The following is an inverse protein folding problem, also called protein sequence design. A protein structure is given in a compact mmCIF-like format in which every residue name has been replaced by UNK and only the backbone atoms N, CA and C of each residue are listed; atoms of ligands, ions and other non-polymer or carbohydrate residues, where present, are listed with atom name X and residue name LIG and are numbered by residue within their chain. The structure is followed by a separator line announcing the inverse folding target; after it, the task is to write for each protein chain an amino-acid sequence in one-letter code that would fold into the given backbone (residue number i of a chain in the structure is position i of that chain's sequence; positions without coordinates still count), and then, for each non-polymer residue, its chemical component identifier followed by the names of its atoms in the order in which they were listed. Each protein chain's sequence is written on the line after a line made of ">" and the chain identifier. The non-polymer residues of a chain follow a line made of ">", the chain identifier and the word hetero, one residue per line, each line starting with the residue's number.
data_IF_178075065228
#
_entry.id   IF_178075065228
#
_cell.length_a   1.000
_cell.length_b   1.000
_cell.length_c   1.000
_cell.angle_alpha   90.00
_cell.angle_beta   90.00
_cell.angle_gamma   90.00
#
_symmetry.space_group_name_H-M   'P 1'
#
loop_
_entity.id
_entity.type
_entity.pdbx_description
1 polymer ?
#
# COMPACT_ATOMS: atom_id res chain seq x y z
N UNK A 1 4.08 9.67 -6.69
CA UNK A 1 4.43 7.96 -7.71
C UNK A 1 3.47 7.50 -7.56
N UNK A 2 2.43 6.80 -8.54
CA UNK A 2 1.44 6.09 -8.10
C UNK A 2 2.01 4.70 -8.88
N UNK A 3 1.27 3.14 -8.17
CA UNK A 3 1.83 2.06 -8.62
C UNK A 3 -0.06 1.37 -8.25
N UNK A 4 0.10 0.77 -9.52
CA UNK A 4 -1.32 0.02 -9.76
C UNK A 4 -0.99 -1.20 -9.45
N UNK A 5 -0.98 -2.14 -7.97
CA UNK A 5 -0.80 -3.55 -7.52
C UNK A 5 -2.07 -4.72 -8.79
N UNK A 6 -2.81 -3.84 -9.25
CA UNK A 6 -3.61 -4.58 -10.16
C UNK A 6 -2.99 -5.46 -11.56
N UNK A 7 -1.71 -4.63 -12.03
CA UNK A 7 -0.23 -4.21 -12.70
C UNK A 7 0.60 -5.11 -12.41
N UNK A 8 1.00 -5.50 -11.17
CA UNK A 8 1.97 -5.68 -10.32
C UNK A 8 3.26 -6.69 -11.44
N UNK A 9 2.41 -7.68 -12.24
CA UNK A 9 3.20 -8.68 -13.24
C UNK A 9 3.92 -7.55 -14.39
N UNK A 10 3.40 -6.45 -14.63
CA UNK A 10 4.67 -5.95 -15.42
C UNK A 10 5.65 -4.78 -14.62
N UNK A 11 5.82 -4.94 -13.32
CA UNK A 11 6.77 -4.47 -12.49
C UNK A 11 7.89 -5.49 -11.62
N UNK A 12 8.40 -5.10 -10.91
CA UNK A 12 9.46 -5.57 -9.95
C UNK A 12 9.30 -4.92 -8.78
N UNK A 13 9.10 -5.72 -7.45
CA UNK A 13 8.95 -4.80 -6.52
C UNK A 13 10.10 -3.60 -6.01
N UNK A 14 11.26 -3.31 -6.17
CA UNK A 14 12.43 -2.48 -6.20
C UNK A 14 11.68 -1.09 -7.44
N UNK A 15 10.54 -1.23 -8.15
CA UNK A 15 9.90 0.24 -8.43
C UNK A 15 9.68 1.07 -7.25
N UNK A 16 9.71 0.75 -5.98
CA UNK A 16 9.22 1.84 -5.23
C UNK A 16 10.06 2.32 -4.39
N UNK A 17 11.62 1.77 -4.79
CA UNK A 17 12.98 2.03 -3.94
C UNK A 17 12.68 3.63 -4.14
N UNK A 18 13.27 4.71 -3.49
CA UNK A 18 13.49 5.74 -3.74
C UNK A 18 12.47 6.76 -3.51
N UNK A 19 11.35 5.86 -3.69
CA UNK A 19 9.81 6.56 -3.39
C UNK A 19 9.22 7.50 -2.07
N UNK A 20 9.77 7.08 -1.36
CA UNK A 20 9.87 7.74 0.15
C UNK A 20 10.60 9.50 0.08
N UNK A 21 11.44 9.37 -1.44
CA UNK A 21 11.92 10.81 -1.58
C UNK A 21 10.54 11.83 -2.61
N UNK A 22 9.14 11.31 -2.86
CA UNK A 22 8.11 12.00 -3.59
C UNK A 22 7.60 13.10 -2.27
N UNK A 23 6.90 13.65 -2.59
CA UNK A 23 5.81 14.44 -1.82
C UNK A 23 4.87 13.79 -1.75
N UNK A 24 4.44 12.54 -2.57
CA UNK A 24 2.88 12.20 -2.48
C UNK A 24 3.14 10.37 -3.30
N UNK A 25 2.76 9.54 -2.96
CA UNK A 25 2.52 8.15 -3.16
C UNK A 25 1.27 7.56 -3.17
N UNK A 26 0.88 7.01 -4.11
CA UNK A 26 -0.50 6.32 -4.22
C UNK A 26 0.04 5.04 -4.74
N UNK A 27 -0.65 4.24 -3.68
CA UNK A 27 -1.16 2.23 -3.89
C UNK A 27 -1.94 2.37 -4.33
N UNK A 28 -2.22 1.64 -5.48
CA UNK A 28 -3.70 1.29 -5.83
C UNK A 28 -3.91 -0.56 -5.76
N UNK A 29 -5.01 -0.39 -5.30
CA UNK A 29 -5.47 -2.24 -5.23
C UNK A 29 -4.63 -3.19 -4.33
N UNK A 30 -4.53 -2.77 -3.27
CA UNK A 30 -3.65 -3.37 -2.03
C UNK A 30 -3.73 -4.79 -1.99
N UNK A 31 -5.09 -5.41 -2.18
CA UNK A 31 -5.43 -6.27 -2.26
C UNK A 31 -4.89 -7.56 -3.01
N UNK A 32 -4.25 -6.76 -4.07
CA UNK A 32 -4.03 -7.81 -5.09
C UNK A 32 -2.56 -8.27 -4.65
N UNK A 33 -1.99 -8.18 -3.85
CA UNK A 33 -0.51 -8.33 -3.38
C UNK A 33 -0.90 -9.52 -1.83
N UNK A 34 -1.95 -9.65 -1.52
CA UNK A 34 -2.33 -10.42 -0.89
C UNK A 34 -1.45 -12.16 -0.72
N UNK A 35 -0.95 -12.42 -0.10
CA UNK A 35 -0.22 -13.81 0.18
C UNK A 35 0.74 -13.49 -0.81
N UNK A 36 1.59 -12.86 -1.82
CA UNK A 36 2.41 -12.25 -2.44
C UNK A 36 3.44 -11.97 -1.45
N UNK A 37 4.53 -12.85 -0.43
CA UNK A 37 5.55 -12.27 0.26
C UNK A 37 6.61 -11.33 -0.11
N UNK A 38 6.94 -11.60 -1.30
CA UNK A 38 7.95 -10.67 -2.16
C UNK A 38 7.21 -9.39 -2.24
N UNK A 39 5.92 -9.08 -2.63
CA UNK A 39 5.15 -7.70 -2.53
C UNK A 39 4.92 -6.95 -1.12
N UNK A 40 4.77 -7.70 0.02
CA UNK A 40 4.02 -7.72 0.83
C UNK A 40 5.62 -6.88 2.02
N UNK A 41 6.45 -7.60 1.93
CA UNK A 41 7.38 -7.02 2.43
C UNK A 41 8.09 -5.56 1.92
N UNK A 42 8.10 -5.54 0.34
CA UNK A 42 8.07 -4.52 -0.40
C UNK A 42 7.47 -3.04 -0.26
N UNK A 43 6.09 -3.54 0.07
CA UNK A 43 5.20 -2.32 0.95
C UNK A 43 5.72 -2.04 1.90
N UNK A 44 5.93 -3.14 2.98
CA UNK A 44 6.11 -2.66 4.53
C UNK A 44 7.26 -2.11 4.79
N UNK A 45 8.36 -2.50 3.28
CA UNK A 45 9.34 -1.27 3.83
C UNK A 45 9.23 -0.22 3.29
N UNK A 46 8.48 0.34 2.50
CA UNK A 46 8.23 1.39 1.90
C UNK A 46 7.63 2.55 2.84
N UNK A 47 6.62 1.98 3.36
CA UNK A 47 5.99 2.58 4.72
C UNK A 47 6.65 2.36 5.69
N UNK A 48 7.65 1.78 6.09
CA UNK A 48 8.72 2.05 7.39
C UNK A 48 9.24 3.53 6.61
N UNK A 49 10.01 3.24 5.70
CA UNK A 49 10.66 4.46 5.00
C UNK A 49 10.05 5.94 4.96
N UNK A 50 8.98 5.92 4.08
CA UNK A 50 7.97 6.89 4.31
C UNK A 50 7.86 7.38 5.91
N UNK A 51 7.71 6.44 6.91
CA UNK A 51 7.22 7.21 8.14
C UNK A 51 8.34 7.71 8.80
N UNK A 52 9.92 7.17 8.52
CA UNK A 52 10.92 7.93 9.03
C UNK A 52 11.29 8.79 8.22
N UNK A 53 11.29 9.33 7.22
CA UNK A 53 11.49 10.50 6.44
C UNK A 53 10.41 11.46 6.75
N UNK A 54 9.13 11.29 6.67
CA UNK A 54 8.17 12.09 7.58
C UNK A 54 7.97 13.35 6.21
N UNK A 55 8.39 13.09 5.52
CA UNK A 55 8.04 14.35 3.84
C UNK A 55 7.10 13.95 3.20
N UNK A 56 6.59 12.50 2.98
CA UNK A 56 5.95 12.42 2.17
C UNK A 56 4.78 11.43 2.53
N UNK A 57 3.60 11.68 1.53
CA UNK A 57 1.74 11.50 2.24
C UNK A 57 1.61 10.21 1.28
N UNK A 58 1.25 9.56 1.90
CA UNK A 58 0.92 8.08 1.96
C UNK A 58 -0.96 7.55 1.54
N UNK A 59 -1.46 7.23 0.34
CA UNK A 59 -2.25 6.70 0.01
C UNK A 59 -2.36 5.16 -0.51
N UNK A 60 -3.33 5.03 0.19
CA UNK A 60 -3.86 3.57 -0.54
C UNK A 60 -4.96 2.54 -0.30
N UNK A 61 -5.66 2.40 -1.34
CA UNK A 61 -6.79 1.62 -1.97
C UNK A 61 -6.71 0.53 -1.66
N UNK A 62 -7.96 -0.30 -1.23
CA UNK A 62 -8.27 -1.48 -1.58
C UNK A 62 -10.03 -1.68 -1.56
N UNK A 63 -10.28 -3.06 -2.21
CA UNK A 63 -11.32 -3.47 -2.25
C UNK A 63 -12.28 -3.62 -0.76
N UNK A 64 -11.54 -4.01 0.51
CA UNK A 64 -11.83 -3.82 1.60
C UNK A 64 -10.97 -3.38 3.16
N UNK A 65 -11.70 -3.30 3.86
CA UNK A 65 -10.76 -2.88 5.35
C UNK A 65 -9.51 -3.74 5.42
N UNK A 66 -8.37 -3.25 5.71
CA UNK A 66 -6.97 -4.03 6.20
C UNK A 66 -6.61 -5.18 6.67
N UNK A 67 -7.93 -5.08 8.20
CA UNK A 67 -8.33 -6.30 8.66
C UNK A 67 -9.02 -7.65 7.73
N UNK A 68 -9.08 -7.86 6.91
CA UNK A 68 -9.93 -8.77 6.01
C UNK A 68 -8.75 -8.83 4.39
N UNK A 69 -7.99 -8.40 4.20
CA UNK A 69 -6.88 -8.20 3.34
C UNK A 69 -6.18 -9.83 3.08
N UNK A 70 -6.29 -10.50 3.99
CA UNK A 70 -5.88 -11.88 4.12
C UNK A 70 -3.82 -11.91 3.77
N UNK A 71 -3.61 -10.55 3.91
CA UNK A 71 -2.19 -10.48 4.28
C UNK A 71 -1.30 -11.44 4.98
N UNK A 72 0.03 -12.07 4.78
CA UNK A 72 0.51 -12.99 5.22
C UNK A 72 1.57 -12.41 5.99
N UNK A 73 1.95 -11.25 6.43
CA UNK A 73 2.93 -10.17 6.79
C UNK A 73 1.91 -9.59 7.82
N UNK A 74 1.51 -10.05 9.03
CA UNK A 74 0.74 -9.63 10.25
C UNK A 74 1.11 -7.80 10.65
N UNK A 75 3.06 -7.78 10.26
CA UNK A 75 3.22 -5.97 10.43
C UNK A 75 2.63 -5.27 9.36
N UNK A 76 2.71 -5.65 8.52
CA UNK A 76 2.31 -4.88 6.84
C UNK A 76 0.30 -4.61 7.34
N UNK A 77 -0.31 -5.76 7.63
CA UNK A 77 -1.95 -5.51 7.94
C UNK A 77 -2.24 -4.15 9.50
N UNK A 78 -0.84 -4.80 10.36
CA UNK A 78 -1.40 -3.56 11.58
C UNK A 78 -0.70 -2.14 11.05
N UNK A 79 0.32 -2.04 9.97
CA UNK A 79 0.40 -0.87 9.84
C UNK A 79 -0.67 -0.09 9.09
N UNK A 80 -1.30 -0.71 8.00
CA UNK A 80 -2.36 -0.49 6.85
C UNK A 80 -3.64 0.02 7.98
N UNK A 81 -3.91 -0.58 9.34
CA UNK A 81 -4.54 -0.88 10.21
C UNK A 81 -4.21 0.79 11.41
N UNK A 82 -3.45 1.42 11.23
CA UNK A 82 -2.73 2.43 12.49
C UNK A 82 -3.28 3.61 11.58
N UNK A 83 -3.43 3.81 10.39
CA UNK A 83 -3.96 5.17 9.56
C UNK A 83 -5.17 5.31 10.05
N UNK A 84 -5.89 6.80 9.18
CA UNK A 84 -7.22 6.75 8.76
C UNK A 84 -7.51 6.21 7.95
N UNK A 85 -8.61 5.32 7.94
CA UNK A 85 -9.24 4.39 7.22
C UNK A 85 -10.61 5.01 6.93
N UNK A 86 -10.90 5.20 5.17
CA UNK A 86 -12.12 5.70 4.56
C UNK A 86 -13.04 4.50 3.90
N UNK A 87 -14.21 4.48 4.30
CA UNK A 87 -14.87 3.86 3.30
C UNK A 87 -15.32 4.87 2.25
N UNK A 88 -15.07 4.58 0.86
CA UNK A 88 -15.59 5.35 -0.60
C UNK A 88 -17.16 4.64 -0.33
N UNK A 89 -17.79 6.33 -0.15
CA UNK A 89 -18.88 5.76 -1.10
C UNK A 89 -19.14 5.58 -2.31
N UNK A 90 -19.86 4.70 -3.14
CA UNK A 90 -20.48 5.24 -4.87
C UNK A 90 -21.40 6.33 -4.51
N UNK A 91 -21.10 6.37 -5.83
CA UNK A 91 -22.24 8.04 -6.24
C UNK A 91 -24.01 7.42 -5.91
N UNK A 92 -24.75 7.64 -5.35
CA UNK A 92 -25.88 7.97 -5.60
C UNK A 92 -26.03 7.93 -6.70
N UNK A 93 -27.24 7.22 -7.48
CA UNK A 93 -28.05 7.66 -8.85
C UNK A 93 -29.25 8.52 -8.52
#
# INVERSE_FOLDING_TARGET
>A
GYVPLDKRAYFVPEVLDGMEQLALVCIDNIECIAGDEEWEMAIFNLYNRILETGRTRLFITGDRPPRQLNLRLPDLASRLDWGQIYKLQPLSD
#
